data_IF_820004277205
#
_entry.id   IF_820004277205
#
_cell.length_a   1.000
_cell.length_b   1.000
_cell.length_c   1.000
_cell.angle_alpha   90.00
_cell.angle_beta   90.00
_cell.angle_gamma   90.00
#
_symmetry.space_group_name_H-M   'P 1'
#
loop_
_entity.id
_entity.type
_entity.pdbx_description
1 polymer ?
#
# COMPACT_ATOMS: atom_id res chain seq x y z
N UNK A 1 0.13 17.52 3.46
CA UNK A 1 -0.58 18.37 2.45
C UNK A 1 0.44 19.58 2.84
N UNK A 2 1.37 20.28 3.32
CA UNK A 2 2.30 21.27 3.03
C UNK A 2 3.18 21.34 2.29
N UNK A 3 4.05 19.74 2.52
CA UNK A 3 5.04 19.63 1.63
C UNK A 3 4.55 19.41 0.24
N UNK A 4 3.58 18.79 -0.36
CA UNK A 4 2.99 18.69 -1.71
C UNK A 4 2.80 20.18 -2.27
N UNK A 5 2.78 21.66 -1.32
CA UNK A 5 2.45 22.86 -2.08
C UNK A 5 4.01 23.29 -1.96
N UNK A 6 4.91 22.83 -1.46
CA UNK A 6 6.24 23.53 -1.43
C UNK A 6 6.74 22.86 -3.06
N UNK A 7 6.70 21.54 -2.98
CA UNK A 7 7.16 21.03 -4.29
C UNK A 7 6.14 19.39 -4.36
N UNK A 8 6.13 18.86 -5.80
CA UNK A 8 5.27 18.07 -6.00
C UNK A 8 5.91 17.00 -5.72
N UNK A 9 5.41 16.05 -4.61
CA UNK A 9 5.73 14.73 -4.14
C UNK A 9 4.66 13.47 -4.51
N UNK A 10 3.54 14.07 -5.34
CA UNK A 10 2.53 13.06 -6.14
C UNK A 10 1.87 13.49 -7.32
N UNK A 11 1.13 13.48 -8.23
CA UNK A 11 -0.32 13.33 -8.45
C UNK A 11 -1.48 13.07 -8.27
N UNK A 12 -2.61 14.04 -8.52
CA UNK A 12 -3.77 13.78 -7.92
C UNK A 12 -4.24 12.72 -9.26
N UNK A 13 -4.79 11.26 -8.61
CA UNK A 13 -5.35 10.15 -9.01
C UNK A 13 -6.77 10.45 -9.14
N UNK A 14 -7.68 9.38 -9.28
CA UNK A 14 -8.93 9.50 -9.39
C UNK A 14 -9.59 9.62 -7.82
N UNK A 15 -9.08 9.18 -6.91
CA UNK A 15 -9.71 9.50 -5.92
C UNK A 15 -10.10 10.52 -5.39
N UNK A 16 -9.79 12.01 -5.49
CA UNK A 16 -10.52 13.37 -5.13
C UNK A 16 -11.70 13.31 -5.60
N UNK A 17 -11.40 13.16 -7.29
CA UNK A 17 -12.97 13.57 -7.97
C UNK A 17 -13.83 12.61 -7.81
N UNK A 18 -13.59 10.99 -7.25
CA UNK A 18 -14.65 9.83 -6.80
C UNK A 18 -15.03 10.69 -5.19
N UNK A 19 -14.19 11.08 -4.32
CA UNK A 19 -15.04 11.63 -3.39
C UNK A 19 -15.64 12.73 -2.99
N UNK A 20 -15.37 14.02 -4.37
CA UNK A 20 -16.02 14.95 -4.65
C UNK A 20 -17.35 14.60 -4.91
N UNK A 21 -17.79 13.26 -6.22
CA UNK A 21 -18.95 13.24 -7.06
C UNK A 21 -19.98 12.53 -5.90
N UNK A 22 -19.11 11.67 -5.12
CA UNK A 22 -19.96 11.14 -4.50
C UNK A 22 -20.08 11.66 -2.84
N UNK A 23 -19.82 12.94 -2.32
CA UNK A 23 -19.56 13.58 -1.32
C UNK A 23 -21.51 13.57 -0.60
N UNK A 24 -21.35 13.31 0.57
CA UNK A 24 -22.42 12.48 1.44
C UNK A 24 -23.47 11.43 1.13
N UNK A 25 -22.69 10.64 0.08
CA UNK A 25 -23.50 9.43 -0.63
C UNK A 25 -22.64 8.20 -0.29
N UNK A 26 -21.41 8.47 0.67
CA UNK A 26 -20.17 7.33 0.77
C UNK A 26 -20.27 6.86 2.40
N UNK A 27 -20.70 5.19 2.91
CA UNK A 27 -20.23 5.22 4.18
C UNK A 27 -18.83 4.79 4.52
N UNK A 28 -18.38 4.91 5.65
CA UNK A 28 -17.28 4.99 6.16
C UNK A 28 -17.38 3.11 6.84
N UNK A 29 -16.01 2.75 6.28
CA UNK A 29 -15.65 1.03 6.57
C UNK A 29 -14.70 0.81 7.82
N UNK A 30 -15.48 0.20 8.31
CA UNK A 30 -13.59 -0.14 9.51
C UNK A 30 -12.42 -0.31 8.41
N UNK A 31 -11.57 0.14 9.35
CA UNK A 31 -9.98 0.16 8.93
C UNK A 31 -9.82 -1.20 8.84
N UNK A 32 -9.75 -2.34 9.29
CA UNK A 32 -9.21 -3.53 8.76
C UNK A 32 -9.77 -3.95 7.41
N UNK A 33 -10.54 -3.12 6.79
CA UNK A 33 -10.94 -3.49 5.25
C UNK A 33 -10.19 -2.41 4.19
N UNK A 34 -9.09 -1.72 4.95
CA UNK A 34 -7.85 -0.64 4.05
C UNK A 34 -6.88 -0.46 4.82
N UNK A 35 -6.25 -1.63 5.25
CA UNK A 35 -4.94 -0.98 5.93
C UNK A 35 -3.75 -0.50 5.19
N UNK A 36 -3.84 0.91 4.44
CA UNK A 36 -3.26 1.33 3.87
C UNK A 36 -1.81 2.21 4.27
N UNK A 37 -1.47 3.01 2.81
CA UNK A 37 -0.22 3.10 3.47
C UNK A 37 1.17 2.76 3.25
N UNK A 38 0.97 0.89 3.38
CA UNK A 38 2.06 0.43 3.86
C UNK A 38 3.70 0.09 2.13
N UNK A 39 3.21 0.71 1.31
CA UNK A 39 4.19 1.45 0.48
C UNK A 39 4.83 2.56 0.86
N UNK A 40 4.85 2.60 1.81
CA UNK A 40 5.68 3.94 2.38
C UNK A 40 5.12 5.14 2.54
N UNK A 41 6.05 6.30 2.59
CA UNK A 41 5.93 7.56 2.23
C UNK A 41 6.41 7.66 0.74
N UNK A 42 6.27 8.66 0.64
CA UNK A 42 6.20 9.53 -0.94
C UNK A 42 7.62 10.19 -1.21
N UNK A 43 8.50 10.72 0.00
CA UNK A 43 9.50 11.73 0.40
C UNK A 43 10.63 10.97 0.57
N UNK A 44 10.55 10.36 1.72
CA UNK A 44 11.83 9.01 2.37
C UNK A 44 11.41 7.55 2.29
N UNK A 45 10.39 7.34 1.57
CA UNK A 45 10.23 5.72 1.55
C UNK A 45 10.37 4.90 2.82
N UNK A 46 9.81 5.57 3.59
CA UNK A 46 9.95 5.32 5.36
C UNK A 46 9.08 3.72 5.27
N UNK A 47 9.53 2.79 5.70
CA UNK A 47 8.49 1.66 6.50
C UNK A 47 7.60 2.04 7.27
N UNK A 48 6.31 1.04 7.09
CA UNK A 48 5.13 1.68 8.07
C UNK A 48 4.40 0.86 8.74
N UNK A 49 4.22 0.63 10.11
CA UNK A 49 3.96 -0.24 11.08
C UNK A 49 2.29 -0.47 10.71
N UNK A 50 1.75 -1.71 11.06
CA UNK A 50 0.36 -1.74 11.07
C UNK A 50 -0.15 -1.07 11.90
N UNK A 51 -1.62 -0.53 11.76
CA UNK A 51 -2.39 0.13 13.17
C UNK A 51 -2.56 -0.63 13.60
N UNK A 52 -3.02 -0.30 15.38
CA UNK A 52 -3.67 -1.30 16.48
C UNK A 52 -4.73 -2.15 15.43
N UNK A 53 -5.20 -3.03 16.19
CA UNK A 53 -6.47 -3.61 16.16
C UNK A 53 -6.21 -5.10 14.89
N UNK A 54 -7.53 -5.79 14.55
CA UNK A 54 -7.60 -7.08 13.35
C UNK A 54 -7.50 -6.27 12.38
N UNK A 55 -6.78 -7.18 11.50
CA UNK A 55 -6.76 -6.88 9.94
C UNK A 55 -6.99 -7.86 9.05
N UNK A 56 -7.51 -7.66 7.89
CA UNK A 56 -8.41 -8.28 7.09
C UNK A 56 -7.73 -7.99 5.66
N UNK A 57 -7.85 -6.76 5.35
CA UNK A 57 -6.78 -6.43 3.98
C UNK A 57 -5.80 -5.44 4.05
N UNK A 58 -4.83 -5.81 3.94
CA UNK A 58 -3.21 -5.26 3.39
C UNK A 58 -3.25 -4.17 2.34
N UNK A 59 -3.25 -3.13 2.27
CA UNK A 59 -3.15 -1.91 1.19
C UNK A 59 -1.81 -1.41 1.18
N UNK A 60 -0.29 -1.97 0.25
CA UNK A 60 0.65 -0.92 -0.12
C UNK A 60 0.73 0.17 -1.21
N UNK A 61 -0.35 1.19 -0.83
CA UNK A 61 -0.64 2.27 -1.41
C UNK A 61 0.67 3.00 -1.19
N UNK A 62 1.16 3.84 -2.05
CA UNK A 62 2.26 4.46 -2.41
C UNK A 62 3.42 4.27 -3.07
N UNK A 63 4.56 4.64 -3.54
CA UNK A 63 5.49 4.39 -4.93
C UNK A 63 6.49 2.89 -4.00
N UNK A 64 6.56 2.39 -2.87
CA UNK A 64 7.06 1.48 -2.36
C UNK A 64 6.35 0.02 -2.47
N UNK A 65 6.57 -0.53 -3.97
CA UNK A 65 5.48 -1.72 -3.67
C UNK A 65 6.49 -2.72 -3.13
N UNK A 66 5.77 -4.01 -2.83
CA UNK A 66 6.30 -4.66 -1.93
C UNK A 66 7.29 -6.02 -2.44
N UNK A 67 6.84 -6.18 -4.14
CA UNK A 67 7.86 -7.64 -5.14
C UNK A 67 9.04 -6.05 -5.69
N UNK A 68 8.80 -4.55 -5.66
CA UNK A 68 9.87 -3.93 -6.04
C UNK A 68 10.88 -3.99 -5.27
N UNK A 69 10.44 -3.61 -3.78
CA UNK A 69 11.29 -3.77 -2.46
C UNK A 69 11.71 -4.83 -2.56
N UNK A 70 11.69 -6.19 -2.52
CA UNK A 70 11.75 -7.53 -2.91
C UNK A 70 12.82 -7.63 -3.39
N UNK A 71 12.52 -7.55 -5.14
CA UNK A 71 14.01 -7.22 -5.77
C UNK A 71 15.00 -6.52 -5.83
N UNK A 72 14.33 -5.23 -5.10
CA UNK A 72 15.43 -4.52 -4.67
C UNK A 72 16.78 -4.59 -3.37
N UNK A 73 16.22 -5.88 -2.80
CA UNK A 73 16.72 -6.40 -1.71
C UNK A 73 16.64 -5.24 -0.20
N UNK A 74 15.93 -4.64 -0.15
CA UNK A 74 15.39 -3.37 0.62
C UNK A 74 13.71 -3.65 0.86
N UNK A 75 13.94 -4.98 1.45
CA UNK A 75 12.35 -5.20 2.50
C UNK A 75 11.74 -4.20 3.23
N UNK A 76 10.65 -3.88 3.41
CA UNK A 76 9.84 -3.29 4.71
C UNK A 76 9.55 -4.84 5.48
N UNK A 77 9.67 -5.02 6.52
CA UNK A 77 9.22 -5.95 7.59
C UNK A 77 8.00 -6.35 6.90
N UNK A 78 7.29 -6.14 6.71
CA UNK A 78 5.95 -6.33 6.29
C UNK A 78 6.01 -7.14 4.90
N UNK A 79 6.93 -6.63 3.67
CA UNK A 79 6.77 -7.44 2.81
C UNK A 79 6.80 -8.83 2.58
N UNK A 80 7.25 -9.07 3.63
CA UNK A 80 7.41 -10.79 3.39
C UNK A 80 6.30 -11.24 3.85
N UNK A 81 5.23 -10.84 4.22
CA UNK A 81 3.85 -11.18 4.12
C UNK A 81 3.07 -11.44 3.17
N UNK A 82 3.60 -10.46 2.18
CA UNK A 82 2.96 -10.16 0.95
C UNK A 82 3.77 -11.27 0.09
N UNK A 83 5.38 -11.46 -0.18
CA UNK A 83 6.12 -12.53 -0.44
C UNK A 83 5.29 -13.80 -0.30
N UNK A 84 4.95 -14.28 0.67
CA UNK A 84 4.35 -15.70 0.68
C UNK A 84 3.00 -15.76 -0.12
N UNK A 85 2.42 -14.75 -0.62
CA UNK A 85 1.45 -15.29 -1.47
C UNK A 85 1.75 -14.63 -3.32
N UNK A 86 3.01 -14.36 -3.38
CA UNK A 86 3.43 -14.02 -4.39
C UNK A 86 3.65 -15.42 -5.94
N UNK A 87 3.24 -15.43 -6.47
CA UNK A 87 2.61 -16.33 -7.47
C UNK A 87 3.36 -16.68 -8.51
N UNK A 88 4.61 -15.64 -8.77
CA UNK A 88 5.65 -15.33 -9.74
C UNK A 88 7.12 -16.07 -9.68
N UNK A 89 6.78 -17.18 -8.43
CA UNK A 89 8.08 -17.77 -8.21
C UNK A 89 7.35 -19.26 -7.79
N UNK A 90 6.51 -20.27 -8.36
CA UNK A 90 6.44 -21.35 -8.06
C UNK A 90 7.58 -22.02 -8.19
N UNK A 91 8.02 -22.21 -6.74
CA UNK A 91 9.25 -23.05 -6.18
C UNK A 91 8.11 -24.64 -6.13
N UNK A 92 6.92 -24.05 -6.30
CA UNK A 92 6.11 -25.27 -6.23
C UNK A 92 6.12 -25.44 -8.31
N UNK A 93 7.14 -26.20 -8.30
CA UNK A 93 6.81 -27.06 -9.58
C UNK A 93 6.00 -28.20 -9.12
N UNK A 94 4.63 -28.55 -9.13
CA UNK A 94 3.83 -29.29 -9.05
C UNK A 94 4.50 -30.78 -10.00
N UNK A 95 5.54 -31.67 -9.36
CA UNK A 95 5.75 -32.65 -9.85
C UNK A 95 4.66 -33.44 -9.99
N UNK A 96 4.71 -33.77 -11.59
CA UNK A 96 3.33 -34.54 -12.31
C UNK A 96 4.19 -35.70 -12.12
#
# INVERSE_FOLDING_TARGET
MEIQKRMRIYELGSLPPFLLVFAGNIVPVDHRWNQHGLGGDNFDGLCRDLRPGPVSVLHWSGKGKPWARLDAKTPCLLDALWASYDLLDTSFAFDS
#
